data_IF_936147384003
#
_entry.id   IF_936147384003
#
_cell.length_a   1.000
_cell.length_b   1.000
_cell.length_c   1.000
_cell.angle_alpha   90.00
_cell.angle_beta   90.00
_cell.angle_gamma   90.00
#
_symmetry.space_group_name_H-M   'P 1'
#
loop_
_entity.id
_entity.type
_entity.pdbx_description
1 polymer ?
#
# COMPACT_ATOMS: atom_id res chain seq x y z
N UNK A 1 12.83 -7.98 -5.43
CA UNK A 1 11.71 -8.72 -5.11
C UNK A 1 11.92 -9.73 -4.72
N UNK A 2 10.94 -9.96 -3.41
CA UNK A 2 11.13 -11.58 -2.85
C UNK A 2 9.54 -12.20 -2.89
N UNK A 3 9.57 -13.16 -2.81
CA UNK A 3 8.49 -13.82 -3.45
C UNK A 3 8.16 -14.87 -2.17
N UNK A 4 7.02 -15.53 -1.33
CA UNK A 4 6.67 -16.19 -0.65
C UNK A 4 5.77 -16.96 -1.35
N UNK A 5 5.55 -18.12 -0.67
CA UNK A 5 4.57 -19.35 -1.28
C UNK A 5 3.77 -19.66 0.38
N UNK A 6 2.21 -19.88 -0.08
CA UNK A 6 1.52 -20.32 1.02
C UNK A 6 1.68 -18.88 2.24
N UNK A 7 1.42 -17.72 2.12
CA UNK A 7 1.98 -16.29 3.26
C UNK A 7 0.79 -16.05 3.76
N UNK A 8 0.49 -15.94 4.98
CA UNK A 8 0.09 -14.92 5.48
C UNK A 8 -0.55 -13.87 4.97
N UNK A 9 -1.68 -13.40 5.01
CA UNK A 9 -2.61 -11.87 4.98
C UNK A 9 -2.97 -11.46 5.88
N UNK A 10 -2.23 -10.24 6.53
CA UNK A 10 -2.47 -9.52 7.65
C UNK A 10 -3.30 -8.57 7.16
N UNK A 11 -4.23 -8.09 7.96
CA UNK A 11 -5.82 -7.71 7.69
C UNK A 11 -5.90 -7.12 9.30
N UNK A 12 -6.13 -6.26 9.37
CA UNK A 12 -6.71 -5.65 10.52
C UNK A 12 -7.69 -6.26 11.61
N UNK A 13 -9.00 -7.19 10.77
CA UNK A 13 -9.82 -7.90 10.94
C UNK A 13 -9.22 -9.05 11.86
N UNK A 14 -8.12 -9.38 11.83
CA UNK A 14 -7.47 -10.39 12.74
C UNK A 14 -7.93 -12.08 11.54
N UNK A 15 -8.61 -11.73 10.63
CA UNK A 15 -8.77 -12.85 10.03
C UNK A 15 -7.90 -14.00 9.47
N UNK A 16 -7.90 -15.60 10.06
CA UNK A 16 -6.78 -16.26 9.63
C UNK A 16 -7.22 -16.20 7.92
N UNK A 17 -5.85 -15.67 7.32
CA UNK A 17 -6.23 -15.75 5.70
C UNK A 17 -4.77 -15.86 5.34
N UNK A 18 -4.54 -16.80 4.17
CA UNK A 18 -3.20 -16.61 3.54
C UNK A 18 -3.63 -16.75 1.82
N UNK A 19 -2.40 -16.98 1.23
CA UNK A 19 -2.31 -16.91 -0.28
C UNK A 19 -1.41 -17.73 -0.89
N UNK A 20 -1.34 -17.62 -2.38
CA UNK A 20 -0.74 -18.89 -2.77
C UNK A 20 0.67 -17.94 -3.10
N UNK A 21 0.66 -16.83 -3.53
CA UNK A 21 2.19 -16.23 -3.56
C UNK A 21 1.78 -15.11 -2.95
N UNK A 22 2.96 -14.28 -1.77
CA UNK A 22 3.11 -13.03 -1.51
C UNK A 22 4.27 -12.62 -2.35
N UNK A 23 4.35 -11.57 -2.91
CA UNK A 23 5.25 -10.64 -3.64
C UNK A 23 5.90 -9.48 -2.98
N UNK A 24 6.81 -9.16 -2.46
CA UNK A 24 7.01 -7.90 -1.78
C UNK A 24 8.08 -7.64 -2.93
N UNK A 25 7.36 -6.24 -3.69
CA UNK A 25 8.48 -5.41 -4.15
C UNK A 25 9.06 -4.34 -3.61
N UNK A 26 10.42 -3.84 -3.48
CA UNK A 26 11.16 -2.56 -2.82
C UNK A 26 11.00 -1.67 -3.80
N UNK A 27 11.89 -1.40 -5.22
CA UNK A 27 11.96 -0.78 -5.98
C UNK A 27 11.06 -0.88 -7.64
N UNK A 28 11.75 0.02 -8.66
CA UNK A 28 10.50 0.45 -9.36
C UNK A 28 11.56 -0.30 -10.57
N UNK A 29 12.71 -0.79 -10.35
CA UNK A 29 13.56 -1.62 -11.40
C UNK A 29 13.08 -3.19 -11.31
N UNK A 30 12.29 -3.63 -9.95
CA UNK A 30 11.55 -4.88 -9.96
C UNK A 30 9.96 -4.86 -10.92
N UNK A 31 10.15 -3.88 -11.79
CA UNK A 31 8.73 -4.40 -11.81
C UNK A 31 8.53 -4.95 -13.83
N UNK A 32 10.02 -5.26 -14.37
CA UNK A 32 10.15 -6.02 -15.15
C UNK A 32 9.72 -7.71 -14.56
N UNK A 33 10.46 -7.51 -13.79
CA UNK A 33 10.43 -9.31 -13.10
C UNK A 33 8.97 -9.48 -12.13
N UNK A 34 8.75 -8.59 -11.77
CA UNK A 34 7.18 -8.56 -11.51
C UNK A 34 6.45 -8.81 -12.30
N UNK A 35 6.29 -8.08 -13.63
CA UNK A 35 5.27 -8.39 -14.97
C UNK A 35 5.65 -10.01 -15.56
N UNK A 36 7.15 -10.09 -15.50
CA UNK A 36 7.20 -11.71 -15.65
C UNK A 36 6.85 -13.35 -15.21
N UNK A 37 7.16 -12.79 -14.08
CA UNK A 37 6.34 -13.58 -13.05
C UNK A 37 4.53 -13.30 -13.13
N UNK A 38 4.03 -12.60 -13.08
CA UNK A 38 2.48 -12.45 -13.45
C UNK A 38 1.92 -13.43 -14.62
N UNK A 39 2.74 -12.80 -15.28
CA UNK A 39 2.61 -13.19 -17.16
C UNK A 39 2.48 -14.51 -16.90
N UNK A 40 3.26 -15.33 -16.16
CA UNK A 40 4.02 -16.49 -16.45
C UNK A 40 2.81 -17.70 -14.67
N UNK A 41 2.14 -17.15 -14.48
CA UNK A 41 1.15 -17.97 -13.14
C UNK A 41 0.02 -17.49 -13.79
N UNK A 42 -0.32 -16.43 -14.44
CA UNK A 42 -1.73 -16.53 -14.76
C UNK A 42 -2.78 -16.60 -14.23
N UNK A 43 -2.66 -16.07 -12.51
CA UNK A 43 -3.61 -16.19 -11.55
C UNK A 43 -3.83 -14.81 -11.39
N UNK A 44 -4.86 -14.51 -10.29
CA UNK A 44 -5.42 -13.44 -10.70
C UNK A 44 -4.92 -12.24 -9.36
N UNK A 45 -4.50 -10.97 -9.29
CA UNK A 45 -3.34 -10.39 -8.72
C UNK A 45 -4.07 -9.29 -7.76
N UNK A 46 -3.63 -8.87 -6.35
CA UNK A 46 -4.27 -7.97 -6.14
C UNK A 46 -3.43 -7.15 -5.18
N UNK A 47 -3.20 -6.06 -5.20
CA UNK A 47 -2.19 -5.09 -4.61
C UNK A 47 -2.47 -4.71 -3.10
N UNK A 48 -1.50 -5.15 -1.93
CA UNK A 48 -1.92 -5.01 -0.66
C UNK A 48 -1.38 -3.95 0.22
N UNK A 49 -2.07 -3.29 0.63
CA UNK A 49 -1.50 -1.90 1.30
C UNK A 49 -1.40 -2.44 3.14
N UNK A 50 -1.89 -1.78 3.76
CA UNK A 50 -1.86 -1.99 5.17
C UNK A 50 -2.68 -3.24 5.63
N UNK A 51 -3.72 -3.77 5.11
CA UNK A 51 -5.12 -4.98 4.92
C UNK A 51 -6.10 -4.10 5.84
N UNK A 52 -6.27 -2.76 6.36
CA UNK A 52 -6.86 -2.12 7.26
C UNK A 52 -8.62 -1.83 6.28
N UNK A 53 -8.90 -2.22 5.13
CA UNK A 53 -10.47 -1.96 4.11
C UNK A 53 -10.22 -3.12 3.47
N UNK A 54 -9.83 -4.50 4.30
CA UNK A 54 -10.35 -5.52 3.15
C UNK A 54 -11.17 -6.95 4.17
N UNK A 55 -11.67 -7.53 3.69
CA UNK A 55 -12.11 -8.70 4.29
C UNK A 55 -11.80 -9.78 3.42
N UNK A 56 -10.11 -10.89 3.67
CA UNK A 56 -9.70 -11.51 2.84
C UNK A 56 -10.42 -13.01 3.12
N UNK A 57 -10.40 -13.73 2.07
CA UNK A 57 -10.96 -14.86 2.26
C UNK A 57 -9.94 -15.83 2.78
N UNK A 58 -10.32 -16.62 3.50
CA UNK A 58 -9.38 -17.80 4.22
C UNK A 58 -8.30 -18.05 3.82
N UNK A 59 -8.43 -18.69 2.33
CA UNK A 59 -7.42 -18.40 1.40
C UNK A 59 -7.37 -17.86 -0.20
N UNK A 60 -6.24 -17.47 -0.56
CA UNK A 60 -6.64 -16.47 -1.74
C UNK A 60 -5.62 -17.63 -2.66
N UNK A 61 -6.23 -18.17 -3.76
CA UNK A 61 -5.43 -18.54 -4.90
C UNK A 61 -5.17 -17.99 -6.05
N UNK A 62 -4.40 -16.95 -5.41
CA UNK A 62 -3.96 -15.82 -6.00
C UNK A 62 -2.36 -15.41 -6.11
N UNK A 63 -2.01 -13.33 -6.50
CA UNK A 63 -0.90 -12.84 -6.34
C UNK A 63 -1.11 -11.98 -5.29
N UNK A 64 -0.28 -11.76 -4.20
CA UNK A 64 -0.85 -10.58 -3.41
C UNK A 64 0.25 -9.85 -3.48
N UNK A 65 0.46 -8.59 -4.14
CA UNK A 65 1.60 -8.30 -4.47
C UNK A 65 1.98 -6.59 -3.49
N UNK A 66 2.82 -7.11 -2.27
CA UNK A 66 3.01 -6.12 -1.51
C UNK A 66 3.88 -4.71 -1.96
N UNK A 67 3.77 -3.78 -2.33
CA UNK A 67 5.05 -2.53 -2.12
C UNK A 67 5.48 -2.48 -0.39
N UNK A 68 6.71 -1.70 -0.81
CA UNK A 68 7.63 -1.50 0.44
C UNK A 68 8.06 0.01 -0.57
N UNK A 69 7.65 0.47 -0.73
CA UNK A 69 8.40 1.95 -1.15
C UNK A 69 8.07 3.19 0.05
N UNK A 70 9.19 3.47 0.70
CA UNK A 70 8.87 4.29 1.85
C UNK A 70 9.44 5.90 1.31
N UNK A 71 10.11 5.92 0.83
CA UNK A 71 10.68 7.14 0.48
C UNK A 71 9.65 8.40 0.43
N UNK A 72 9.70 9.45 0.97
CA UNK A 72 9.24 10.75 0.89
C UNK A 72 10.66 11.88 0.49
N UNK A 73 10.12 12.56 -0.69
CA UNK A 73 10.39 13.57 -1.79
C UNK A 73 9.78 15.08 -1.39
N UNK A 74 10.58 16.19 -1.31
CA UNK A 74 9.56 17.50 -1.29
C UNK A 74 10.29 18.02 -2.47
N UNK A 75 9.55 18.22 -3.25
CA UNK A 75 9.72 19.08 -4.49
C UNK A 75 9.31 20.60 -4.50
N UNK A 76 10.56 21.61 -4.43
CA UNK A 76 10.40 22.50 -4.16
C UNK A 76 9.82 23.63 -5.00
N UNK A 77 9.53 22.93 -5.91
CA UNK A 77 9.26 24.26 -7.41
C UNK A 77 7.89 24.71 -7.23
N UNK A 78 7.04 23.28 -7.05
CA UNK A 78 5.23 23.41 -6.75
C UNK A 78 4.46 23.14 -5.57
N UNK A 79 4.81 23.42 -4.59
CA UNK A 79 4.26 22.80 -3.03
C UNK A 79 3.74 20.86 -3.60
N UNK A 80 4.85 20.51 -4.32
CA UNK A 80 3.82 19.01 -4.05
C UNK A 80 5.36 18.06 -3.41
N UNK A 81 4.69 16.79 -2.84
CA UNK A 81 5.47 15.87 -2.20
C UNK A 81 4.95 14.64 -2.82
N UNK A 82 6.05 14.00 -3.23
CA UNK A 82 5.92 12.58 -3.89
C UNK A 82 6.40 11.40 -2.37
N UNK A 83 5.43 10.49 -2.54
CA UNK A 83 5.34 9.70 -1.07
C UNK A 83 5.29 7.89 -1.62
N UNK A 84 5.72 7.69 -0.87
CA UNK A 84 6.36 5.97 -1.38
C UNK A 84 4.71 5.21 -1.21
N UNK A 85 4.53 4.48 -1.94
CA UNK A 85 3.09 3.84 -1.43
C UNK A 85 2.81 3.17 -0.27
N UNK A 86 4.08 3.08 0.66
CA UNK A 86 3.48 1.96 1.80
C UNK A 86 4.05 3.39 3.11
N UNK A 87 3.81 4.16 2.76
CA UNK A 87 3.93 4.83 4.14
C UNK A 87 2.51 5.26 4.55
N UNK A 88 2.18 5.08 5.77
CA UNK A 88 1.02 4.88 6.27
C UNK A 88 0.22 6.06 6.54
N UNK A 89 -0.88 6.02 6.30
CA UNK A 89 -1.49 7.93 5.82
C UNK A 89 -1.57 8.56 7.44
N UNK A 90 -1.55 8.12 8.05
CA UNK A 90 -1.12 9.06 9.53
C UNK A 90 -0.26 10.09 9.82
N UNK A 91 0.83 9.04 9.48
CA UNK A 91 2.13 8.93 9.96
C UNK A 91 2.71 10.13 8.47
N UNK A 92 1.83 10.06 7.51
CA UNK A 92 2.42 11.02 6.17
C UNK A 92 1.83 12.53 7.11
N UNK A 93 0.37 12.78 7.26
CA UNK A 93 -0.06 14.18 7.98
C UNK A 93 0.81 14.41 9.05
N UNK A 94 1.30 13.43 10.16
CA UNK A 94 1.76 14.00 11.25
C UNK A 94 3.58 14.63 10.35
N UNK A 95 3.63 14.33 9.41
CA UNK A 95 5.43 14.71 8.68
C UNK A 95 4.66 16.01 8.20
N UNK A 96 3.83 15.84 7.61
CA UNK A 96 3.08 17.17 6.84
C UNK A 96 3.16 18.43 7.72
N UNK A 97 2.22 18.07 8.82
CA UNK A 97 2.08 19.12 9.63
C UNK A 97 3.27 19.25 9.95
N UNK A 98 4.04 18.52 10.62
CA UNK A 98 5.02 18.92 11.28
C UNK A 98 6.35 20.21 10.46
N UNK A 99 6.13 19.99 9.23
CA UNK A 99 6.93 20.91 7.89
C UNK A 99 5.56 22.15 8.03
N UNK A 100 4.84 22.24 8.43
CA UNK A 100 4.28 23.15 8.02
C UNK A 100 3.48 23.19 6.73
N UNK A 101 2.53 22.01 6.04
CA UNK A 101 2.42 21.43 5.03
C UNK A 101 0.51 21.04 5.52
N UNK A 102 0.13 22.47 5.44
CA UNK A 102 -1.69 22.17 5.31
C UNK A 102 -2.19 21.87 5.11
N UNK A 103 -3.21 21.28 4.91
CA UNK A 103 -4.65 20.40 4.14
C UNK A 103 -4.60 18.74 4.29
N UNK A 104 -4.30 18.38 4.91
CA UNK A 104 -3.89 16.74 5.13
C UNK A 104 -4.60 16.66 7.01
N UNK A 105 -4.58 17.98 7.62
CA UNK A 105 -4.94 17.64 9.14
C UNK A 105 -6.29 16.59 9.30
N UNK A 106 -7.52 17.15 8.80
CA UNK A 106 -8.50 16.50 8.88
C UNK A 106 -8.62 15.29 8.37
N UNK A 107 -7.78 14.76 7.87
CA UNK A 107 -8.02 13.37 7.12
C UNK A 107 -6.80 12.36 8.06
N UNK A 108 -6.71 13.45 9.28
CA UNK A 108 -5.69 12.26 10.05
C UNK A 108 -6.32 11.09 11.06
N UNK A 109 -5.60 10.32 10.97
CA UNK A 109 -5.96 8.82 11.41
C UNK A 109 -7.18 8.07 10.95
N UNK A 110 -7.00 8.36 10.13
CA UNK A 110 -7.69 7.00 8.59
C UNK A 110 -6.71 5.67 8.55
N UNK A 111 -6.99 5.15 9.00
CA UNK A 111 -6.21 3.52 9.15
C UNK A 111 -5.28 3.18 7.00
N UNK A 112 -4.68 3.04 7.25
CA UNK A 112 -3.95 2.25 5.85
C UNK A 112 -2.47 2.98 5.53
N UNK A 113 -2.45 2.84 4.16
CA UNK A 113 -1.15 3.16 3.03
C UNK A 113 -1.79 4.44 2.28
N UNK A 114 -0.44 5.08 1.90
CA UNK A 114 -0.75 6.43 1.17
C UNK A 114 -1.06 5.71 -0.52
N UNK A 115 -0.86 4.95 -1.15
CA UNK A 115 -0.91 4.19 -1.79
C UNK A 115 -2.16 3.31 -2.29
N UNK A 116 -2.93 3.23 -0.90
CA UNK A 116 -4.32 2.61 -0.81
C UNK A 116 -5.18 4.11 -0.85
N UNK A 117 -5.16 5.11 -0.26
CA UNK A 117 -5.88 5.91 0.21
C UNK A 117 -6.62 6.64 -1.35
N UNK A 118 -6.08 6.65 -2.56
CA UNK A 118 -6.77 6.85 -3.99
C UNK A 118 -7.77 5.90 -4.43
N UNK A 119 -7.66 4.60 -3.35
CA UNK A 119 -8.25 3.48 -4.32
C UNK A 119 -9.47 3.27 -3.34
N UNK A 120 -9.11 3.21 -2.19
CA UNK A 120 -9.98 2.99 -0.86
C UNK A 120 -10.80 4.52 -0.84
N UNK A 121 -11.06 5.79 -2.15
CA UNK A 121 -11.72 7.00 -1.57
C UNK A 121 -11.41 7.46 -0.47
N UNK A 122 -10.15 7.92 0.14
CA UNK A 122 -9.71 8.39 1.39
C UNK A 122 -11.11 9.54 1.40
N UNK A 123 -11.49 10.24 2.61
CA UNK A 123 -12.44 11.18 2.60
C UNK A 123 -12.98 10.99 4.62
N UNK A 124 -13.25 12.03 4.88
CA UNK A 124 -14.13 12.24 6.43
C UNK A 124 -14.36 13.59 6.08
N UNK A 125 -15.69 13.83 6.76
CA UNK A 125 -16.81 15.04 7.30
C UNK A 125 -16.39 15.98 6.09
N UNK A 126 -16.73 15.84 4.43
CA UNK A 126 -16.66 16.48 3.83
C UNK A 126 -15.55 16.71 2.46
N UNK A 127 -14.49 16.15 3.49
CA UNK A 127 -13.44 16.48 3.00
C UNK A 127 -12.69 15.69 1.33
#
# INVERSE_FOLDING_TARGET
MNIFENHKIKNSLQIKSSCRFYVEINNKNEFNDLHVFISNKKLPVFILGEGTNIVPPEYYDGIIIKPLFNNIKYLNEINIVSVGASINWHFLVKEMVSKNIYGFENLSLIPGTVGAAPIQNIGAYGQ
#
